data_IF_739023349002
#
_entry.id   IF_739023349002
#
_cell.length_a   1.000
_cell.length_b   1.000
_cell.length_c   1.000
_cell.angle_alpha   90.00
_cell.angle_beta   90.00
_cell.angle_gamma   90.00
#
_symmetry.space_group_name_H-M   'P 1'
#
loop_
_entity.id
_entity.type
_entity.pdbx_description
1 polymer ?
#
# COMPACT_ATOMS: atom_id res chain seq x y z
N UNK A 1 23.20 -87.42 14.24
CA UNK A 1 21.70 -86.95 14.15
C UNK A 1 21.37 -85.53 14.67
N UNK A 2 21.46 -84.45 13.71
CA UNK A 2 21.44 -83.54 13.23
C UNK A 2 20.48 -82.68 13.44
N UNK A 3 19.86 -81.81 14.75
CA UNK A 3 18.49 -80.79 14.71
C UNK A 3 19.06 -79.87 14.10
N UNK A 4 17.97 -79.01 13.56
CA UNK A 4 17.84 -78.26 12.19
C UNK A 4 17.27 -77.39 13.03
N UNK A 5 17.54 -76.12 13.75
CA UNK A 5 16.39 -74.88 14.56
C UNK A 5 16.44 -74.22 12.78
N UNK A 6 15.05 -73.69 13.01
CA UNK A 6 14.67 -73.03 11.99
C UNK A 6 14.22 -71.79 12.50
N UNK A 7 14.96 -70.00 12.55
CA UNK A 7 14.39 -69.22 13.36
C UNK A 7 13.33 -68.52 12.48
N UNK A 8 11.97 -68.24 12.24
CA UNK A 8 11.17 -67.66 12.15
C UNK A 8 11.53 -66.24 12.29
N UNK A 9 11.90 -65.70 11.44
CA UNK A 9 12.01 -63.88 11.27
C UNK A 9 10.89 -63.16 11.19
N UNK A 10 10.10 -62.63 12.08
CA UNK A 10 9.19 -61.71 12.17
C UNK A 10 9.45 -60.22 11.61
N UNK A 11 9.22 -59.79 10.43
CA UNK A 11 9.17 -58.25 9.81
C UNK A 11 8.56 -57.46 10.30
N UNK A 12 8.88 -56.41 11.44
CA UNK A 12 7.48 -55.72 11.74
C UNK A 12 7.88 -54.56 10.33
N UNK A 13 6.90 -54.37 9.87
CA UNK A 13 7.01 -53.25 8.89
C UNK A 13 5.95 -51.88 9.46
N UNK A 14 7.33 -50.77 9.27
CA UNK A 14 7.01 -49.50 9.88
C UNK A 14 6.60 -48.83 9.18
N UNK A 15 5.32 -49.01 8.75
CA UNK A 15 4.81 -47.73 7.65
C UNK A 15 4.89 -46.42 8.32
N UNK A 16 5.86 -45.95 7.59
CA UNK A 16 6.38 -44.31 7.61
C UNK A 16 5.25 -43.53 7.38
N UNK A 17 4.50 -43.19 8.01
CA UNK A 17 2.88 -41.73 7.40
C UNK A 17 4.36 -40.78 7.32
N UNK A 18 3.50 -39.82 5.48
CA UNK A 18 4.60 -39.23 5.15
C UNK A 18 2.90 -38.10 5.15
N UNK A 19 2.90 -37.57 5.80
CA UNK A 19 2.34 -36.00 6.37
C UNK A 19 2.28 -34.68 5.25
N UNK A 20 2.04 -35.39 4.01
CA UNK A 20 1.72 -33.54 2.84
C UNK A 20 0.93 -32.62 3.61
N UNK A 21 2.01 -31.85 4.27
CA UNK A 21 1.25 -30.41 4.82
C UNK A 21 1.33 -29.49 3.30
N UNK A 22 -0.30 -29.67 3.09
CA UNK A 22 -0.52 -28.44 2.28
C UNK A 22 -0.50 -27.29 2.69
N UNK A 23 0.69 -27.05 1.79
CA UNK A 23 1.02 -25.73 2.10
C UNK A 23 -0.66 -25.11 1.27
N UNK A 24 -1.36 -24.22 2.21
CA UNK A 24 -2.35 -23.16 2.08
C UNK A 24 -1.20 -22.46 0.78
N UNK A 25 -1.26 -22.15 -0.76
CA UNK A 25 -0.69 -20.87 -1.10
C UNK A 25 -1.91 -19.76 -1.07
N UNK A 26 -1.13 -18.42 -0.03
CA UNK A 26 -2.22 -17.91 -0.04
C UNK A 26 -2.22 -17.26 -1.71
N UNK A 27 -3.07 -16.42 -1.97
CA UNK A 27 -3.25 -16.09 -3.09
C UNK A 27 -3.26 -15.18 -2.90
N UNK A 28 -1.93 -14.42 -4.05
CA UNK A 28 -1.67 -12.65 -3.76
C UNK A 28 -3.03 -12.72 -4.51
N UNK A 29 -3.53 -11.60 -4.03
CA UNK A 29 -4.13 -10.58 -4.80
C UNK A 29 -3.73 -10.26 -5.97
N UNK A 30 -4.45 -9.32 -7.43
CA UNK A 30 -3.89 -8.85 -8.01
C UNK A 30 -2.79 -8.14 -7.63
N UNK A 31 -1.46 -8.56 -8.12
CA UNK A 31 -0.27 -7.98 -7.62
C UNK A 31 -0.22 -6.25 -7.65
N UNK A 32 0.45 -5.93 -6.25
CA UNK A 32 0.32 -4.18 -5.98
C UNK A 32 0.49 -3.94 -7.33
N UNK A 33 1.31 -3.80 -8.44
CA UNK A 33 2.16 -3.02 -9.46
C UNK A 33 1.43 -3.80 -11.19
N UNK A 34 0.12 -4.50 -11.50
CA UNK A 34 -0.43 -4.85 -12.49
C UNK A 34 -0.96 -3.73 -13.04
N UNK A 35 -1.36 -2.78 -12.48
CA UNK A 35 -2.41 -1.52 -13.13
C UNK A 35 -1.63 -0.08 -12.80
N UNK A 36 -1.88 1.06 -13.39
CA UNK A 36 -1.62 2.47 -12.68
C UNK A 36 -2.25 2.38 -11.10
N UNK A 37 -3.53 2.03 -11.09
CA UNK A 37 -4.39 2.01 -9.63
C UNK A 37 -4.01 1.05 -8.69
N UNK A 38 -3.62 -0.10 -8.70
CA UNK A 38 -3.22 -1.19 -8.20
C UNK A 38 -2.39 -0.34 -7.23
N UNK A 39 -0.81 0.18 -8.45
CA UNK A 39 0.05 0.25 -7.65
C UNK A 39 -0.36 1.92 -6.57
N UNK A 40 -1.40 2.38 -7.22
CA UNK A 40 -1.54 3.60 -6.29
C UNK A 40 -2.26 3.61 -5.01
N UNK A 41 -3.76 2.27 -5.15
CA UNK A 41 -3.73 1.83 -4.10
C UNK A 41 -2.84 1.17 -2.95
N UNK A 42 -1.85 0.27 -3.16
CA UNK A 42 -1.13 -0.57 -2.19
C UNK A 42 -0.38 0.31 -1.91
N UNK A 43 -0.64 1.84 -2.49
CA UNK A 43 0.65 2.96 -1.48
C UNK A 43 -0.15 3.59 -0.32
N UNK A 44 -1.33 3.63 -0.78
CA UNK A 44 -2.24 3.93 0.50
C UNK A 44 -2.79 3.04 1.64
N UNK A 45 -2.72 1.53 0.99
CA UNK A 45 -2.56 0.42 1.97
C UNK A 45 -1.50 0.28 3.11
N UNK A 46 -0.56 0.67 2.19
CA UNK A 46 0.76 0.05 3.25
C UNK A 46 1.17 1.25 4.11
N UNK A 47 0.84 2.58 3.49
CA UNK A 47 1.19 3.97 4.41
C UNK A 47 0.34 3.83 5.90
N UNK A 48 -1.12 3.31 5.64
CA UNK A 48 -1.90 3.06 6.56
C UNK A 48 -1.86 2.56 7.55
N UNK A 49 -1.96 2.59 8.85
CA UNK A 49 -2.12 1.45 9.65
C UNK A 49 -2.90 1.94 11.81
N UNK A 50 -3.59 1.51 12.03
CA UNK A 50 -3.87 1.63 13.34
C UNK A 50 -2.65 2.15 14.19
N UNK A 51 -2.70 2.87 15.53
CA UNK A 51 -2.09 3.07 16.17
C UNK A 51 -1.27 2.02 17.17
N UNK A 52 -0.12 2.35 16.82
CA UNK A 52 0.88 1.38 17.24
C UNK A 52 1.27 -0.25 16.20
N UNK A 53 0.24 0.10 15.68
CA UNK A 53 0.54 -1.36 14.64
C UNK A 53 1.63 -0.97 13.42
N UNK A 54 1.96 -2.43 13.22
CA UNK A 54 3.48 -2.19 12.36
C UNK A 54 2.67 -2.00 10.66
N UNK A 55 3.05 -1.10 9.98
CA UNK A 55 3.78 -0.96 8.74
C UNK A 55 4.48 -1.50 7.81
N UNK A 56 3.57 -2.06 6.60
CA UNK A 56 4.53 -3.12 5.83
C UNK A 56 5.52 -2.56 5.02
N UNK A 57 6.44 -1.75 5.54
CA UNK A 57 7.68 -0.32 4.87
C UNK A 57 7.99 -1.65 3.83
N UNK A 58 8.48 -3.14 3.74
CA UNK A 58 8.86 -3.59 2.91
C UNK A 58 7.84 -3.88 1.64
N UNK A 59 6.84 -4.03 1.68
CA UNK A 59 5.61 -3.60 0.89
C UNK A 59 5.90 -1.95 0.00
N UNK A 60 5.84 -1.28 0.83
CA UNK A 60 5.75 0.15 0.81
C UNK A 60 6.88 0.32 -0.46
N UNK A 61 8.65 -0.13 0.19
CA UNK A 61 9.63 0.07 -0.78
C UNK A 61 9.29 -0.08 -1.87
N UNK A 62 8.98 -1.44 -2.34
CA UNK A 62 8.78 -1.92 -3.51
C UNK A 62 8.00 -1.65 -4.48
N UNK A 63 7.19 -0.54 -3.80
CA UNK A 63 6.28 0.23 -5.10
C UNK A 63 7.50 1.51 -5.86
N UNK A 64 8.10 1.72 -5.30
CA UNK A 64 9.23 2.71 -5.78
C UNK A 64 10.50 2.71 -6.22
N UNK A 65 10.49 3.24 -7.93
CA UNK A 65 11.25 3.18 -8.42
C UNK A 65 12.64 3.77 -7.78
N UNK A 66 14.18 3.20 -7.63
CA UNK A 66 15.13 3.53 -7.04
C UNK A 66 15.51 5.09 -7.46
N UNK A 67 15.52 6.11 -6.66
CA UNK A 67 15.56 7.34 -6.50
C UNK A 67 14.27 8.09 -6.50
N UNK A 68 13.43 7.69 -6.35
CA UNK A 68 11.99 7.88 -6.63
C UNK A 68 11.87 9.45 -5.74
N UNK A 69 11.32 10.71 -5.64
CA UNK A 69 11.14 11.53 -5.03
C UNK A 69 9.59 11.95 -4.67
N UNK A 70 9.59 12.15 -3.24
CA UNK A 70 7.91 12.40 -3.09
C UNK A 70 8.09 13.77 -2.39
N UNK A 71 7.30 15.08 -3.14
CA UNK A 71 7.24 16.37 -2.59
C UNK A 71 5.55 16.76 -2.61
N UNK A 72 5.63 17.64 -1.18
CA UNK A 72 4.56 18.24 -0.53
C UNK A 72 4.71 20.01 -0.47
N UNK A 73 3.28 20.38 -1.15
CA UNK A 73 3.00 21.52 -0.96
C UNK A 73 2.63 21.79 -0.06
N UNK A 74 3.24 22.32 0.98
CA UNK A 74 2.85 22.80 2.90
C UNK A 74 2.19 24.65 2.39
N UNK A 75 0.76 24.74 2.66
CA UNK A 75 0.42 26.22 2.42
C UNK A 75 -0.76 26.15 3.93
N UNK A 76 0.31 26.89 5.06
CA UNK A 76 -0.56 26.75 6.28
C UNK A 76 -0.29 27.99 6.98
N UNK A 77 -1.48 28.77 8.13
CA UNK A 77 -1.19 29.96 8.88
C UNK A 77 0.40 30.40 9.36
N UNK A 78 1.29 29.45 9.29
CA UNK A 78 2.46 29.40 9.90
C UNK A 78 3.49 29.53 8.71
N UNK A 79 3.55 28.89 7.70
CA UNK A 79 4.49 28.25 6.69
C UNK A 79 3.90 28.12 5.11
N UNK A 80 4.37 28.78 4.19
CA UNK A 80 4.28 28.53 2.94
C UNK A 80 5.53 27.63 2.28
N UNK A 81 5.78 26.78 1.72
CA UNK A 81 6.41 26.44 1.06
C UNK A 81 6.90 24.87 0.21
N UNK A 82 7.63 23.99 0.22
CA UNK A 82 7.50 22.54 -0.45
C UNK A 82 8.32 22.14 0.52
N UNK A 83 7.86 20.61 0.93
CA UNK A 83 8.62 19.43 1.55
C UNK A 83 9.28 18.67 0.48
N UNK A 84 10.52 18.10 0.22
CA UNK A 84 10.52 17.20 -0.38
C UNK A 84 11.44 16.14 0.00
N UNK A 85 11.05 14.49 0.07
CA UNK A 85 11.41 13.59 0.91
C UNK A 85 11.90 12.47 -0.35
N UNK A 86 12.61 11.80 -0.31
CA UNK A 86 12.82 10.39 -0.62
C UNK A 86 12.26 9.30 0.32
N UNK A 87 12.14 8.14 -0.12
CA UNK A 87 11.64 6.85 0.57
C UNK A 87 11.71 6.66 1.88
N UNK A 88 12.32 6.65 2.34
CA UNK A 88 13.13 6.48 3.69
C UNK A 88 12.92 7.68 4.97
N UNK A 89 13.23 8.70 4.43
CA UNK A 89 12.94 10.04 4.77
C UNK A 89 11.10 10.20 5.04
N UNK A 90 10.75 9.94 4.44
CA UNK A 90 9.06 9.81 4.55
C UNK A 90 8.38 8.38 5.13
N UNK A 91 9.25 7.47 5.52
CA UNK A 91 8.82 6.31 6.23
C UNK A 91 9.19 6.48 7.68
N UNK A 92 10.49 7.73 7.86
CA UNK A 92 10.82 7.92 9.04
C UNK A 92 10.03 8.71 9.85
N UNK A 93 9.55 9.83 8.70
CA UNK A 93 8.38 10.86 9.06
C UNK A 93 7.13 10.54 9.80
N UNK A 94 6.61 9.10 8.79
CA UNK A 94 5.42 8.58 8.87
C UNK A 94 5.53 8.05 10.65
N UNK A 95 6.61 7.48 11.05
CA UNK A 95 6.55 6.68 12.06
C UNK A 95 6.85 7.74 13.04
N UNK A 96 7.34 9.04 13.18
CA UNK A 96 7.81 9.94 14.05
C UNK A 96 6.21 10.31 14.35
N UNK A 97 5.92 11.01 13.06
CA UNK A 97 4.44 11.60 13.44
C UNK A 97 3.27 10.64 13.67
N UNK A 98 3.07 9.61 13.49
CA UNK A 98 1.61 8.85 13.51
C UNK A 98 2.00 7.30 14.28
N UNK A 99 3.17 6.89 14.17
CA UNK A 99 3.09 5.59 14.82
C UNK A 99 2.23 5.32 16.05
N UNK A 100 2.06 6.27 17.14
CA UNK A 100 1.27 6.20 18.30
C UNK A 100 -0.14 6.64 18.16
N UNK A 101 -0.41 7.12 16.68
CA UNK A 101 -1.85 7.53 16.49
C UNK A 101 -2.15 7.27 15.81
N UNK A 102 -1.81 6.43 15.18
CA UNK A 102 -2.68 5.70 14.20
C UNK A 102 -2.37 6.61 12.70
N UNK A 103 -2.67 6.55 11.57
CA UNK A 103 -2.85 6.54 10.47
C UNK A 103 -3.52 6.13 9.14
N UNK A 104 -4.77 6.93 8.65
CA UNK A 104 -5.22 5.41 7.59
C UNK A 104 -5.58 7.34 6.25
N UNK A 105 -4.87 6.84 5.18
CA UNK A 105 -4.78 7.71 3.93
C UNK A 105 -5.94 7.24 3.62
N UNK A 106 -6.63 7.71 2.70
CA UNK A 106 -8.18 6.51 2.04
C UNK A 106 -8.17 7.49 0.90
N UNK A 107 -7.97 6.16 -0.31
CA UNK A 107 -8.56 7.28 -1.65
C UNK A 107 -10.22 7.98 -1.61
N UNK A 108 -10.33 8.90 -2.12
CA UNK A 108 -11.97 9.46 -2.57
C UNK A 108 -11.92 9.13 -4.16
N UNK A 109 -10.81 9.97 -4.96
CA UNK A 109 -11.13 9.80 -6.06
C UNK A 109 -9.88 9.20 -7.03
N UNK A 110 -9.73 8.79 -8.01
CA UNK A 110 -8.63 7.82 -8.52
C UNK A 110 -8.93 8.58 -10.03
N UNK A 111 -8.12 9.44 -10.47
CA UNK A 111 -8.02 9.20 -12.17
C UNK A 111 -6.68 8.82 -12.56
N UNK A 112 -6.67 7.68 -13.93
CA UNK A 112 -5.80 7.76 -14.32
C UNK A 112 -5.25 8.30 -15.90
N UNK A 113 -4.66 8.49 -16.40
CA UNK A 113 -3.60 8.79 -18.21
C UNK A 113 -3.14 8.43 -18.81
N UNK A 114 -2.93 6.91 -19.21
CA UNK A 114 -1.87 6.14 -19.52
C UNK A 114 -1.27 6.46 -21.20
N UNK A 115 -0.12 6.95 -21.23
CA UNK A 115 0.20 6.60 -22.50
C UNK A 115 1.56 5.59 -23.16
N UNK A 116 0.99 4.04 -22.94
CA UNK A 116 2.03 3.13 -23.22
C UNK A 116 2.24 2.58 -21.97
N UNK A 117 3.63 3.03 -21.53
CA UNK A 117 4.59 2.67 -20.61
C UNK A 117 4.70 3.78 -19.81
N UNK A 118 4.13 4.75 -19.97
CA UNK A 118 3.87 6.01 -18.85
C UNK A 118 2.22 6.15 -18.31
N UNK A 119 2.27 6.12 -17.54
CA UNK A 119 0.93 6.60 -16.80
C UNK A 119 1.31 7.54 -15.44
N UNK A 120 -0.39 8.99 -15.34
CA UNK A 120 -0.07 9.99 -14.72
C UNK A 120 -1.54 9.45 -14.05
N UNK A 121 -1.62 9.25 -12.64
CA UNK A 121 -2.40 9.21 -11.76
C UNK A 121 -2.72 10.23 -10.76
N UNK A 122 -3.95 11.05 -10.83
CA UNK A 122 -4.46 11.63 -9.81
C UNK A 122 -5.38 11.35 -8.91
N UNK A 123 -4.82 11.33 -7.65
CA UNK A 123 -5.78 10.43 -6.70
C UNK A 123 -6.23 11.78 -5.71
N UNK A 124 -7.59 12.15 -5.64
CA UNK A 124 -7.99 12.74 -3.74
C UNK A 124 -7.54 11.72 -2.86
N UNK A 125 -7.56 12.06 -1.80
CA UNK A 125 -7.47 11.30 -0.64
C UNK A 125 -7.84 12.16 0.65
N UNK A 126 -8.44 11.22 1.85
CA UNK A 126 -8.68 11.94 3.13
C UNK A 126 -7.88 10.91 4.31
N UNK A 127 -7.13 11.92 5.16
CA UNK A 127 -6.54 11.16 5.95
C UNK A 127 -7.23 11.08 7.48
N UNK A 128 -7.44 10.38 8.04
CA UNK A 128 -8.29 10.15 9.48
C UNK A 128 -6.61 9.16 10.09
N UNK A 129 -7.21 9.24 11.56
CA UNK A 129 -6.17 9.00 12.63
C UNK A 129 -6.83 7.33 13.01
N UNK A 130 -8.19 7.41 12.95
CA UNK A 130 -8.45 6.17 13.04
C UNK A 130 -9.81 5.91 11.62
N UNK A 131 -9.44 4.67 11.09
CA UNK A 131 -10.92 4.97 10.30
C UNK A 131 -12.31 4.97 10.32
N UNK A 132 -12.32 4.95 12.20
CA UNK A 132 -14.19 5.25 12.08
C UNK A 132 -14.12 6.45 12.53
N UNK A 133 -13.07 7.31 12.52
CA UNK A 133 -13.49 8.81 12.69
C UNK A 133 -14.43 9.55 11.78
N UNK A 134 -15.22 9.92 12.24
CA UNK A 134 -16.66 10.51 11.12
C UNK A 134 -15.66 11.66 10.39
N UNK A 135 -14.62 12.54 10.75
CA UNK A 135 -14.47 13.63 10.25
C UNK A 135 -13.16 13.28 9.89
N UNK A 136 -12.53 13.57 8.49
CA UNK A 136 -11.00 13.46 8.29
C UNK A 136 -10.28 14.48 9.22
N UNK A 137 -8.74 14.28 9.30
CA UNK A 137 -8.45 14.90 10.01
C UNK A 137 -7.74 16.16 8.65
N UNK A 138 -7.47 15.85 7.55
CA UNK A 138 -7.32 16.47 6.27
C UNK A 138 -7.35 15.64 4.89
N UNK A 139 -7.69 16.48 3.90
CA UNK A 139 -7.73 15.80 2.48
C UNK A 139 -7.00 16.62 1.74
N UNK A 140 -6.16 15.99 0.60
CA UNK A 140 -5.30 16.76 -0.42
C UNK A 140 -5.33 15.78 -1.72
N UNK A 141 -4.62 16.05 -2.25
CA UNK A 141 -4.90 15.87 -4.19
C UNK A 141 -3.15 15.30 -4.16
N UNK A 142 -2.78 13.98 -4.37
CA UNK A 142 -1.57 13.46 -4.86
C UNK A 142 -1.58 13.00 -6.66
N UNK A 143 -0.73 13.38 -7.12
CA UNK A 143 -0.06 13.33 -8.45
C UNK A 143 0.89 12.40 -8.28
N UNK A 144 0.86 11.06 -9.01
CA UNK A 144 1.99 10.29 -9.15
C UNK A 144 2.44 10.51 -10.59
N UNK A 145 3.76 10.23 -10.80
CA UNK A 145 4.29 9.39 -11.97
C UNK A 145 4.76 8.45 -11.96
N UNK A 146 4.63 7.29 -13.29
CA UNK A 146 4.41 5.77 -12.93
C UNK A 146 4.81 6.03 -14.34
N UNK A 147 5.86 4.74 -14.49
CA UNK A 147 6.83 3.81 -15.67
C UNK A 147 6.43 2.23 -15.60
N UNK A 148 6.04 1.95 -16.46
CA UNK A 148 6.08 0.56 -16.29
C UNK A 148 7.82 -0.35 -17.61
N UNK A 149 8.25 -1.06 -16.48
CA UNK A 149 9.25 -1.91 -16.67
C UNK A 149 8.90 -3.13 -18.52
N UNK A 150 7.70 -2.86 -18.38
CA UNK A 150 7.65 -4.20 -19.15
C UNK A 150 6.98 -5.35 -18.35
N UNK A 151 7.06 -5.05 -17.13
CA UNK A 151 6.84 -6.05 -16.28
C UNK A 151 6.09 -6.09 -14.82
N UNK A 152 6.19 -4.93 -14.81
CA UNK A 152 5.35 -4.06 -13.64
C UNK A 152 5.70 -2.26 -13.89
N UNK A 153 4.81 -1.97 -13.12
CA UNK A 153 4.60 -0.15 -12.69
C UNK A 153 5.27 -0.08 -11.51
N UNK A 154 5.80 0.94 -11.61
CA UNK A 154 6.52 1.72 -10.60
C UNK A 154 5.94 3.50 -10.60
N UNK A 155 6.34 3.42 -9.37
CA UNK A 155 6.02 5.15 -8.56
C UNK A 155 7.70 5.95 -8.85
N UNK A 156 7.58 6.66 -9.80
CA UNK A 156 9.16 7.37 -9.86
C UNK A 156 8.97 9.13 -9.23
N UNK A 157 7.40 9.31 -9.15
CA UNK A 157 7.00 10.57 -7.83
C UNK A 157 6.16 10.76 -7.60
N UNK A 158 5.88 11.18 -6.67
CA UNK A 158 4.74 11.78 -6.11
C UNK A 158 4.66 13.05 -5.47
N UNK A 159 3.72 13.87 -6.19
CA UNK A 159 3.56 15.19 -5.49
C UNK A 159 2.28 15.43 -4.95
N UNK A 160 2.42 16.36 -4.15
CA UNK A 160 0.98 16.34 -3.15
C UNK A 160 1.16 17.44 -2.66
N UNK A 161 -0.90 17.90 -2.85
CA UNK A 161 -1.03 19.43 -1.62
C UNK A 161 -2.12 19.02 -0.71
N UNK A 162 -2.30 19.45 0.22
CA UNK A 162 -3.51 19.70 1.42
C UNK A 162 -4.15 20.57 0.62
N UNK A 163 -5.47 19.95 0.70
CA UNK A 163 -6.75 21.30 0.91
C UNK A 163 -7.11 22.05 1.91
N UNK A 164 -6.91 23.36 1.40
CA UNK A 164 -6.80 24.64 2.44
C UNK A 164 -8.42 25.23 2.22
N UNK A 165 -8.76 26.23 2.57
CA UNK A 165 -10.04 27.18 2.40
C UNK A 165 -9.74 27.78 0.97
N UNK A 166 -8.55 28.13 0.50
CA UNK A 166 -8.36 29.27 -0.10
C UNK A 166 -8.15 28.07 -1.77
N UNK A 167 -8.01 27.18 -1.36
CA UNK A 167 -7.42 25.60 -2.32
C UNK A 167 -8.27 24.57 -2.31
N UNK A 168 -9.80 24.67 -2.34
CA UNK A 168 -10.45 23.16 -1.87
C UNK A 168 -10.24 22.29 -3.02
N UNK A 169 -10.39 21.34 -2.91
CA UNK A 169 -10.42 20.02 -3.58
C UNK A 169 -11.12 20.88 -5.15
N UNK A 170 -10.83 20.39 -6.41
CA UNK A 170 -11.61 19.99 -7.33
C UNK A 170 -12.86 19.91 -7.20
N UNK A 171 -14.14 19.74 -7.99
CA UNK A 171 -15.47 18.97 -7.77
C UNK A 171 -15.03 17.81 -8.69
N UNK A 172 -14.31 17.88 -9.90
CA UNK A 172 -14.36 16.40 -10.58
C UNK A 172 -13.21 15.58 -10.05
N UNK A 173 -12.65 15.83 -8.18
CA UNK A 173 -11.84 14.82 -7.48
C UNK A 173 -11.94 14.93 -6.10
N UNK A 174 -14.09 14.66 -6.17
CA UNK A 174 -14.55 14.85 -4.80
C UNK A 174 -15.78 13.19 -5.15
N UNK A 175 -15.75 12.68 -4.55
CA UNK A 175 -17.11 11.82 -4.65
C UNK A 175 -18.22 12.20 -4.67
N UNK A 176 -18.95 12.18 -6.17
CA UNK A 176 -19.98 11.98 -6.39
C UNK A 176 -21.34 12.08 -5.08
N UNK A 177 -21.60 13.23 -4.81
CA UNK A 177 -22.97 13.15 -3.68
C UNK A 177 -24.02 12.12 -3.84
N UNK A 178 -24.27 11.38 -2.95
CA UNK A 178 -24.97 10.81 -3.08
C UNK A 178 -25.81 11.18 -2.95
N UNK A 179 -26.73 11.62 -4.52
CA UNK A 179 -27.93 11.85 -4.65
C UNK A 179 -28.90 12.12 -3.63
N UNK A 180 -29.54 12.84 -2.45
CA UNK A 180 -30.80 12.58 -1.92
C UNK A 180 -31.90 11.90 -2.95
N UNK A 181 -32.00 10.79 -2.25
CA UNK A 181 -33.59 10.17 -2.68
C UNK A 181 -34.41 11.06 -2.18
N UNK A 182 -35.34 12.00 -3.27
CA UNK A 182 -36.25 12.69 -2.47
C UNK A 182 -37.95 11.55 -2.86
#
# INVERSE_FOLDING_TARGET
>A
MKHTCRYLATRTLLAAGLTLGLATSVHAGPSDWETPEAIVHALYETISADAGAKRDWDRYRALFLGGARMSMAVDSSIATGIMGMDTEELIAQTESAYGATGFHELPLVTKVEQHGLLASVMSSFEVRLRRSDEQPLMRGLNHFQLLNDGERWWIVSNIGAVETRSSPLPDAMLPASRGGAE
#
